data_IF_849032587274
#
_entry.id   IF_849032587274
#
_cell.length_a   1.000
_cell.length_b   1.000
_cell.length_c   1.000
_cell.angle_alpha   90.00
_cell.angle_beta   90.00
_cell.angle_gamma   90.00
#
_symmetry.space_group_name_H-M   'P 1'
#
loop_
_entity.id
_entity.type
_entity.pdbx_description
1 polymer ?
#
# COMPACT_ATOMS: atom_id res chain seq x y z
N UNK A 1 1.17 -11.42 -14.73
CA UNK A 1 0.45 -11.18 -13.64
C UNK A 1 0.68 -9.34 -12.55
N UNK A 2 0.04 -9.15 -12.28
CA UNK A 2 -0.12 -8.47 -11.17
C UNK A 2 -0.04 -8.32 -10.08
N UNK A 3 0.44 -7.90 -8.71
CA UNK A 3 0.06 -8.28 -6.91
C UNK A 3 0.15 -7.02 -6.67
N UNK A 4 -0.75 -6.62 -5.46
CA UNK A 4 -0.72 -5.23 -5.31
C UNK A 4 -0.78 -5.86 -3.77
N UNK A 5 -0.14 -5.36 -2.97
CA UNK A 5 -0.23 -5.30 -1.41
C UNK A 5 -0.13 -4.28 -0.72
N UNK A 6 -1.70 -4.09 -0.08
CA UNK A 6 -1.59 -3.31 0.90
C UNK A 6 -1.15 -3.39 2.19
N UNK A 7 -0.36 -2.38 3.26
CA UNK A 7 0.07 -2.64 4.41
C UNK A 7 -1.04 -2.07 5.37
N UNK A 8 -1.18 -2.27 6.42
CA UNK A 8 -1.98 -2.29 7.61
C UNK A 8 -2.11 -2.97 8.68
N UNK A 9 -2.56 -2.27 9.75
CA UNK A 9 -2.99 -3.45 11.19
C UNK A 9 -4.76 -3.91 10.79
N UNK A 10 -4.65 -4.98 10.64
CA UNK A 10 -6.01 -5.55 11.16
C UNK A 10 -7.04 -5.17 12.59
N UNK A 11 -8.09 -5.49 12.40
CA UNK A 11 -9.15 -4.57 13.54
C UNK A 11 -9.46 -3.00 13.70
N UNK A 12 -10.96 -2.47 14.13
CA UNK A 12 -11.15 -1.52 14.05
C UNK A 12 -10.67 -0.19 14.75
N UNK A 13 -9.71 -0.27 15.52
CA UNK A 13 -8.85 0.73 16.27
C UNK A 13 -8.14 1.23 15.34
N UNK A 14 -7.24 0.64 14.23
CA UNK A 14 -6.47 1.34 12.99
C UNK A 14 -7.20 1.53 12.20
N UNK A 15 -8.45 1.74 11.52
CA UNK A 15 -8.83 1.59 10.08
C UNK A 15 -8.56 2.82 10.00
N UNK A 16 -8.67 4.14 10.64
CA UNK A 16 -8.63 4.81 10.51
C UNK A 16 -7.06 5.60 10.31
N UNK A 17 -6.13 5.28 11.13
CA UNK A 17 -4.81 5.31 11.57
C UNK A 17 -4.00 5.66 10.18
N UNK A 18 -2.60 6.34 10.49
CA UNK A 18 -1.90 6.77 9.21
C UNK A 18 -1.47 5.56 8.43
N UNK A 19 -1.28 4.35 9.53
CA UNK A 19 -0.46 3.06 9.17
C UNK A 19 -1.52 2.12 8.60
N UNK A 20 -2.74 2.34 7.55
CA UNK A 20 -4.10 1.77 7.63
C UNK A 20 -4.21 2.32 6.16
N UNK A 21 -3.24 3.43 5.20
CA UNK A 21 -3.50 3.42 4.49
C UNK A 21 -3.21 3.05 3.28
N UNK A 22 -2.31 1.60 3.29
CA UNK A 22 -2.16 0.90 2.40
C UNK A 22 -3.32 -0.01 2.09
N UNK A 23 -4.05 -0.20 3.36
CA UNK A 23 -5.64 -0.93 3.27
C UNK A 23 -6.67 -0.13 2.61
N UNK A 24 -6.91 0.67 2.91
CA UNK A 24 -7.89 1.82 2.86
C UNK A 24 -7.53 1.86 1.03
N UNK A 25 -6.65 2.14 0.57
CA UNK A 25 -6.46 1.97 -0.80
C UNK A 25 -6.72 1.18 -1.72
N UNK A 26 -6.36 -0.31 -1.29
CA UNK A 26 -6.71 -1.42 -1.86
C UNK A 26 -8.05 -1.78 -1.79
N UNK A 27 -8.84 -1.05 -0.53
CA UNK A 27 -10.49 -1.13 -0.41
C UNK A 27 -10.48 -0.41 -1.35
N UNK A 28 -10.52 1.14 -1.49
CA UNK A 28 -11.09 1.43 -2.77
C UNK A 28 -11.36 1.24 -3.95
N UNK A 29 -9.75 0.35 -4.60
CA UNK A 29 -9.75 -0.05 -5.56
C UNK A 29 -11.25 -1.33 -5.54
N UNK A 30 -11.06 -1.95 -4.78
CA UNK A 30 -12.00 -3.12 -4.54
C UNK A 30 -13.10 -2.67 -5.16
N UNK A 31 -13.68 -1.88 -4.81
CA UNK A 31 -14.98 -0.78 -4.41
C UNK A 31 -15.36 -0.47 -5.81
N UNK A 32 -14.46 0.44 -6.38
CA UNK A 32 -14.26 0.98 -7.63
C UNK A 32 -14.57 -0.16 -8.53
N UNK A 33 -14.14 -1.14 -8.25
CA UNK A 33 -14.30 -2.50 -9.35
C UNK A 33 -15.09 -3.50 -9.07
N UNK A 34 -15.85 -3.10 -8.21
CA UNK A 34 -16.98 -4.15 -7.80
C UNK A 34 -16.28 -5.89 -7.46
N UNK A 35 -15.32 -5.64 -7.11
CA UNK A 35 -14.24 -7.01 -6.67
C UNK A 35 -15.01 -7.66 -5.28
N UNK A 36 -14.86 -8.31 -5.27
CA UNK A 36 -15.33 -9.45 -3.69
C UNK A 36 -14.38 -9.19 -2.74
N UNK A 37 -13.64 -9.53 -1.99
CA UNK A 37 -12.82 -9.61 -0.93
C UNK A 37 -13.50 -10.93 -0.35
N UNK A 38 -12.39 -12.06 -0.07
CA UNK A 38 -11.88 -13.22 0.40
C UNK A 38 -11.51 -13.61 1.37
N UNK A 39 -11.70 -14.07 2.51
CA UNK A 39 -10.92 -13.35 3.80
C UNK A 39 -10.49 -14.93 4.50
N UNK A 40 -9.28 -15.17 5.14
CA UNK A 40 -8.48 -15.97 5.65
C UNK A 40 -8.14 -15.56 7.15
N UNK A 41 -7.81 -16.14 7.79
CA UNK A 41 -7.37 -16.25 9.53
C UNK A 41 -5.56 -14.91 9.03
N UNK A 42 -5.21 -15.02 8.15
CA UNK A 42 -3.98 -14.44 8.07
C UNK A 42 -3.96 -13.65 7.09
N UNK A 43 -4.90 -13.15 5.99
CA UNK A 43 -5.11 -12.49 5.12
C UNK A 43 -6.27 -12.50 4.10
N UNK A 44 -6.60 -11.06 3.39
CA UNK A 44 -7.84 -10.75 2.50
C UNK A 44 -7.09 -10.82 1.02
N UNK A 45 -7.87 -10.98 0.44
CA UNK A 45 -8.00 -11.53 -1.08
C UNK A 45 -8.45 -11.01 -1.77
N UNK A 46 -8.76 -10.35 -2.74
CA UNK A 46 -9.57 -10.15 -4.13
C UNK A 46 -8.65 -10.03 -5.44
N UNK A 47 -9.72 -10.33 -6.83
CA UNK A 47 -8.67 -10.31 -8.09
C UNK A 47 -9.79 -9.58 -9.17
N UNK A 48 -9.09 -9.20 -10.16
CA UNK A 48 -10.09 -9.01 -11.49
C UNK A 48 -8.91 -8.60 -12.76
N UNK A 49 -9.82 -8.01 -13.45
CA UNK A 49 -8.84 -7.56 -14.87
C UNK A 49 -9.07 -6.17 -14.59
N UNK A 50 -7.60 -5.44 -14.77
CA UNK A 50 -7.48 -3.73 -15.28
C UNK A 50 -7.09 -3.69 -16.77
N UNK A 51 -7.93 -3.43 -17.54
CA UNK A 51 -7.76 -3.95 -19.04
C UNK A 51 -7.47 -5.15 -19.32
N UNK A 52 -6.31 -5.44 -19.67
CA UNK A 52 -5.94 -7.01 -20.38
C UNK A 52 -5.03 -7.51 -19.35
N UNK A 53 -5.25 -6.97 -18.12
CA UNK A 53 -3.90 -7.53 -17.16
C UNK A 53 -4.82 -8.08 -16.07
N UNK A 54 -4.35 -9.32 -15.16
CA UNK A 54 -4.97 -9.42 -14.17
C UNK A 54 -4.43 -9.07 -12.67
N UNK A 55 -4.94 -8.69 -11.95
CA UNK A 55 -4.39 -8.08 -10.78
C UNK A 55 -5.24 -8.28 -9.70
N UNK A 56 -4.12 -8.55 -8.51
CA UNK A 56 -4.40 -9.64 -7.14
C UNK A 56 -4.29 -8.53 -6.09
N UNK A 57 -5.40 -8.12 -5.72
CA UNK A 57 -5.33 -7.37 -4.16
C UNK A 57 -4.95 -8.22 -2.77
N UNK A 58 -4.18 -8.10 -2.05
CA UNK A 58 -4.28 -8.42 -0.86
C UNK A 58 -3.95 -7.59 0.38
N UNK A 59 -4.22 -7.90 1.20
CA UNK A 59 -4.33 -7.07 2.83
C UNK A 59 -3.75 -8.49 3.88
N UNK A 60 -2.39 -8.37 3.85
CA UNK A 60 -2.11 -9.09 5.33
C UNK A 60 -2.55 -9.06 6.31
N UNK A 61 -3.42 -9.68 7.36
CA UNK A 61 -4.22 -10.09 8.41
C UNK A 61 -3.82 -9.70 9.58
N UNK A 62 -2.04 -10.23 9.62
CA UNK A 62 -1.29 -9.75 10.82
C UNK A 62 -1.01 -8.14 11.27
N UNK A 63 -0.35 -8.23 12.12
CA UNK A 63 -0.21 -7.00 12.88
C UNK A 63 1.37 -6.29 11.57
N UNK A 64 1.44 -5.34 11.73
CA UNK A 64 2.35 -4.51 10.59
C UNK A 64 3.60 -5.31 10.60
N UNK A 65 4.51 -5.68 11.67
CA UNK A 65 6.00 -6.11 11.80
C UNK A 65 5.63 -7.55 11.49
N UNK A 66 4.35 -7.99 10.96
CA UNK A 66 4.51 -9.34 10.43
C UNK A 66 4.22 -9.43 9.19
N UNK A 67 3.59 -8.58 8.20
CA UNK A 67 2.99 -8.46 7.24
C UNK A 67 3.65 -9.46 6.00
N UNK A 68 4.83 -9.64 5.95
CA UNK A 68 5.80 -10.63 5.37
C UNK A 68 5.10 -12.22 5.08
N UNK A 69 4.87 -12.83 6.97
CA UNK A 69 4.41 -13.47 6.66
C UNK A 69 2.90 -14.02 6.25
N UNK A 70 2.10 -12.82 6.56
CA UNK A 70 1.00 -12.47 6.05
C UNK A 70 0.71 -12.83 4.41
N UNK A 71 1.90 -12.08 3.82
CA UNK A 71 2.06 -12.40 2.39
C UNK A 71 2.49 -13.22 1.81
N UNK A 72 3.47 -14.19 2.78
CA UNK A 72 4.34 -15.82 2.68
C UNK A 72 2.81 -16.62 2.67
N UNK A 73 2.26 -16.52 3.68
CA UNK A 73 0.37 -17.58 3.38
C UNK A 73 -0.32 -17.42 2.51
N UNK A 74 0.04 -15.85 1.80
CA UNK A 74 -1.35 -15.90 0.41
C UNK A 74 -0.37 -16.46 -0.66
N UNK A 75 0.75 -16.19 -1.22
CA UNK A 75 1.55 -16.63 -2.16
C UNK A 75 1.35 -17.79 -1.93
N UNK A 76 2.24 -18.87 -0.63
CA UNK A 76 1.78 -20.22 -0.64
C UNK A 76 -0.20 -20.68 -0.76
N UNK A 77 -1.23 -19.98 -0.40
CA UNK A 77 -2.39 -20.52 -0.93
C UNK A 77 -2.43 -19.98 -2.12
N UNK A 78 -2.20 -19.20 -3.13
CA UNK A 78 -2.96 -18.99 -4.67
C UNK A 78 -2.05 -19.99 -5.33
N UNK A 79 -0.80 -20.27 -4.73
CA UNK A 79 0.41 -20.77 -5.92
C UNK A 79 0.93 -20.57 -7.72
N UNK A 80 0.67 -19.14 -7.40
CA UNK A 80 1.01 -18.62 -8.63
C UNK A 80 1.70 -17.26 -8.39
N UNK A 81 3.01 -17.05 -9.68
CA UNK A 81 4.04 -16.86 -10.08
C UNK A 81 3.17 -15.05 -10.20
N UNK A 82 4.32 -14.28 -9.85
CA UNK A 82 3.10 -12.55 -10.24
C UNK A 82 5.07 -11.55 -10.76
N UNK A 83 4.63 -11.60 -11.65
CA UNK A 83 5.62 -10.24 -12.75
C UNK A 83 5.94 -9.38 -12.12
N UNK A 84 4.60 -8.84 -11.83
CA UNK A 84 4.59 -7.16 -11.34
C UNK A 84 4.39 -7.30 -10.11
N UNK A 85 4.88 -6.90 -8.84
CA UNK A 85 4.26 -6.56 -7.66
C UNK A 85 4.94 -5.33 -6.98
N UNK A 86 3.61 -5.08 -6.48
CA UNK A 86 3.39 -3.48 -6.00
C UNK A 86 3.08 -3.54 -4.24
N UNK A 87 3.59 -2.67 -3.55
CA UNK A 87 3.86 -2.44 -1.61
C UNK A 87 2.88 -0.99 -1.96
N UNK A 88 2.02 -0.89 -1.13
CA UNK A 88 1.08 0.26 -1.09
C UNK A 88 1.49 0.46 0.55
N UNK A 89 2.00 1.50 1.15
CA UNK A 89 2.16 2.09 2.00
C UNK A 89 1.97 3.47 2.72
N UNK A 90 2.32 3.76 3.82
CA UNK A 90 2.55 5.14 4.41
C UNK A 90 3.93 5.59 4.18
N UNK A 91 4.12 6.66 4.56
CA UNK A 91 5.69 7.08 4.30
C UNK A 91 6.21 8.45 5.02
N UNK A 92 6.87 8.78 6.10
CA UNK A 92 7.33 9.18 7.19
C UNK A 92 7.81 10.95 6.44
N UNK A 93 8.43 10.54 5.36
CA UNK A 93 9.59 11.62 4.87
C UNK A 93 8.49 12.35 3.96
N UNK A 94 7.34 11.89 3.37
CA UNK A 94 6.42 12.47 2.51
C UNK A 94 5.68 13.32 3.17
N UNK A 95 4.61 14.64 3.18
CA UNK A 95 3.82 15.11 3.84
C UNK A 95 2.50 14.51 2.99
N UNK A 96 1.38 14.75 3.89
CA UNK A 96 -0.18 14.59 3.49
C UNK A 96 -0.05 15.24 2.03
N UNK A 97 -0.99 14.49 0.87
CA UNK A 97 -1.31 14.95 -0.16
C UNK A 97 -0.45 14.74 -1.19
N UNK A 98 0.80 13.98 -0.83
CA UNK A 98 2.10 13.78 -1.46
C UNK A 98 1.65 12.20 -1.82
N UNK A 99 1.94 11.64 -2.67
CA UNK A 99 2.12 10.22 -3.26
C UNK A 99 3.88 10.13 -3.85
N UNK A 100 4.24 9.13 -4.17
CA UNK A 100 5.58 8.86 -4.98
C UNK A 100 5.31 7.51 -5.01
N UNK A 101 5.83 6.70 -6.50
CA UNK A 101 6.35 5.74 -7.02
C UNK A 101 7.99 5.43 -7.42
N UNK A 102 8.37 4.78 -6.74
CA UNK A 102 9.50 3.94 -6.57
C UNK A 102 10.12 2.29 -6.93
N UNK A 103 11.28 1.82 -7.68
CA UNK A 103 11.18 0.31 -7.81
C UNK A 103 12.06 0.11 -6.68
N UNK A 104 12.27 -0.63 -6.35
CA UNK A 104 13.61 -1.26 -5.08
C UNK A 104 13.47 -0.43 -4.25
N UNK A 105 14.42 -0.79 -3.73
CA UNK A 105 15.13 0.18 -2.14
C UNK A 105 15.11 -0.36 -0.90
N UNK A 106 16.09 -0.19 -0.09
CA UNK A 106 15.39 -0.34 1.45
C UNK A 106 14.00 0.07 2.09
N UNK A 107 13.47 -0.45 3.22
CA UNK A 107 12.30 -0.23 4.05
C UNK A 107 12.33 0.93 4.40
N UNK A 108 13.23 1.46 4.93
CA UNK A 108 13.16 3.31 5.61
C UNK A 108 12.69 3.34 6.87
N UNK A 109 13.05 1.59 7.54
CA UNK A 109 12.45 2.26 8.97
C UNK A 109 10.93 1.17 8.84
N UNK A 110 10.29 1.53 7.72
CA UNK A 110 8.96 1.02 7.50
C UNK A 110 8.62 -0.39 8.15
N UNK A 111 8.08 -0.57 9.38
CA UNK A 111 8.08 -2.53 9.96
C UNK A 111 7.45 -3.24 8.72
N UNK A 112 6.43 -2.98 7.94
CA UNK A 112 5.68 -4.01 7.12
C UNK A 112 6.51 -4.30 6.02
N UNK A 113 7.69 -2.98 5.23
CA UNK A 113 7.84 -3.08 3.94
C UNK A 113 9.40 -4.19 5.09
N UNK A 114 9.73 -4.07 5.93
CA UNK A 114 10.72 -4.92 6.55
C UNK A 114 10.81 -6.11 6.71
N UNK A 115 8.97 -6.59 7.23
CA UNK A 115 8.44 -7.71 7.36
C UNK A 115 8.58 -8.46 6.14
N UNK A 116 8.30 -7.77 4.79
CA UNK A 116 8.18 -8.05 3.37
C UNK A 116 9.78 -9.17 2.84
N UNK A 117 10.64 -7.86 3.52
CA UNK A 117 12.13 -8.32 3.12
C UNK A 117 12.60 -9.15 3.51
N UNK A 118 12.14 -9.65 4.50
CA UNK A 118 12.37 -11.17 5.19
C UNK A 118 11.98 -12.52 4.19
N UNK A 119 10.94 -12.15 3.76
CA UNK A 119 10.51 -13.44 2.63
C UNK A 119 10.47 -13.16 1.23
N UNK A 120 10.89 -11.93 0.79
CA UNK A 120 10.91 -11.21 -0.35
C UNK A 120 11.81 -10.23 -0.92
N UNK A 121 12.61 -10.54 -2.25
CA UNK A 121 13.17 -9.85 -2.74
C UNK A 121 12.72 -8.56 -3.14
N UNK A 122 12.81 -7.53 -2.07
CA UNK A 122 12.47 -6.07 -2.19
C UNK A 122 12.56 -4.80 -3.53
N UNK A 123 13.92 -5.69 -4.35
CA UNK A 123 14.49 -5.19 -5.28
C UNK A 123 13.33 -5.04 -6.47
N UNK A 124 12.70 -6.32 -6.64
CA UNK A 124 11.57 -6.55 -7.68
C UNK A 124 9.93 -6.24 -7.42
N UNK A 125 10.00 -5.16 -6.38
CA UNK A 125 8.67 -4.34 -5.93
C UNK A 125 8.50 -3.26 -6.47
N UNK A 126 7.71 -2.63 -6.58
CA UNK A 126 7.25 -1.30 -6.81
C UNK A 126 7.06 -0.87 -5.66
N UNK A 127 7.26 0.47 -5.25
CA UNK A 127 6.52 0.99 -4.16
C UNK A 127 5.48 2.37 -4.25
N UNK A 128 4.27 2.19 -4.22
CA UNK A 128 3.55 3.46 -4.12
C UNK A 128 3.49 3.93 -2.50
N UNK A 129 4.36 4.65 -2.18
CA UNK A 129 4.41 5.64 -1.00
C UNK A 129 3.41 6.54 -0.80
N UNK A 130 2.42 6.56 0.51
CA UNK A 130 1.46 7.85 0.47
C UNK A 130 1.95 8.49 1.53
N UNK A 131 2.29 9.77 1.34
CA UNK A 131 3.04 10.43 2.60
C UNK A 131 1.73 11.08 3.51
N UNK A 132 2.23 11.06 4.69
CA UNK A 132 1.30 10.69 5.81
C UNK A 132 2.70 12.04 7.13
N UNK A 133 3.83 12.56 6.82
CA UNK A 133 3.92 13.34 7.49
C UNK A 133 4.52 12.40 8.63
N UNK A 134 5.20 13.14 9.25
CA UNK A 134 6.34 12.99 10.42
C UNK A 134 5.95 13.89 11.56
N UNK A 135 6.36 13.54 12.91
CA UNK A 135 5.93 14.13 13.94
C UNK A 135 7.19 15.15 14.48
N UNK A 136 7.45 15.87 15.23
CA UNK A 136 8.56 16.58 15.70
C UNK A 136 9.62 15.66 16.26
N UNK A 137 9.33 15.02 17.33
CA UNK A 137 10.04 14.08 17.63
C UNK A 137 10.34 12.06 17.55
N UNK A 138 11.57 12.02 17.36
CA UNK A 138 11.29 10.47 16.75
C UNK A 138 10.73 9.21 17.61
N UNK A 139 10.51 9.74 18.89
CA UNK A 139 9.74 8.46 20.09
C UNK A 139 8.59 8.81 19.48
N UNK A 140 8.17 9.56 18.96
CA UNK A 140 6.14 9.37 19.02
C UNK A 140 6.05 9.56 17.53
N UNK A 141 7.24 8.25 17.01
CA UNK A 141 6.52 7.75 15.46
C UNK A 141 5.51 6.58 15.79
N UNK A 142 5.86 5.89 16.50
CA UNK A 142 4.64 4.71 16.48
C UNK A 142 3.26 4.84 17.04
N UNK A 143 2.96 6.37 17.88
CA UNK A 143 2.11 6.72 18.34
C UNK A 143 1.26 7.11 17.63
N UNK A 144 2.09 8.57 16.60
CA UNK A 144 1.62 8.91 15.06
C UNK A 144 1.11 8.34 14.09
N UNK A 145 2.16 7.04 13.55
CA UNK A 145 1.39 6.02 12.84
C UNK A 145 0.28 5.39 13.21
N UNK A 146 0.08 5.31 14.35
CA UNK A 146 -1.36 4.64 14.84
C UNK A 146 -2.73 5.62 15.16
N UNK A 147 -2.16 6.82 14.99
CA UNK A 147 -3.01 7.38 15.65
C UNK A 147 -4.00 8.30 13.90
N UNK A 148 -5.45 8.74 14.70
CA UNK A 148 -5.88 8.93 13.32
C UNK A 148 -5.56 10.55 12.71
N UNK A 149 -5.21 10.96 12.01
CA UNK A 149 -5.00 12.35 11.28
C UNK A 149 -5.99 13.11 11.76
N UNK A 150 -5.36 15.00 11.81
CA UNK A 150 -5.92 15.76 12.29
C UNK A 150 -7.35 15.91 11.12
N UNK A 151 -8.11 16.25 11.16
CA UNK A 151 -9.35 16.93 10.13
C UNK A 151 -8.60 16.86 9.05
N UNK A 152 -7.56 17.85 8.69
CA UNK A 152 -7.12 18.85 7.97
C UNK A 152 -6.21 17.52 7.06
N UNK A 153 -5.18 17.24 8.02
CA UNK A 153 -4.94 15.59 7.26
C UNK A 153 -5.48 14.90 6.96
N UNK A 154 -6.57 14.45 7.41
CA UNK A 154 -7.60 13.31 6.94
C UNK A 154 -7.82 13.79 5.61
N UNK A 155 -8.37 15.22 5.33
CA UNK A 155 -8.57 15.28 3.76
C UNK A 155 -7.31 15.52 2.62
N UNK A 156 -6.87 15.51 3.28
CA UNK A 156 -5.14 15.49 2.11
C UNK A 156 -5.09 13.94 1.92
N UNK A 157 -4.96 12.81 2.51
CA UNK A 157 -4.88 11.65 2.66
C UNK A 157 -6.11 11.42 2.06
N UNK A 158 -7.44 11.28 2.16
CA UNK A 158 -8.26 10.88 1.11
C UNK A 158 -8.10 11.07 0.03
N UNK A 159 -7.48 12.33 -0.57
CA UNK A 159 -7.05 13.03 -1.96
C UNK A 159 -5.84 12.19 -2.32
N UNK A 160 -4.94 11.97 -1.32
CA UNK A 160 -3.99 10.66 -1.51
C UNK A 160 -4.19 9.40 -1.88
N UNK A 161 -5.24 9.08 -1.05
CA UNK A 161 -5.64 7.95 -1.40
C UNK A 161 -6.56 7.32 -2.53
N UNK A 162 -7.14 8.38 -3.67
CA UNK A 162 -8.25 8.39 -4.94
C UNK A 162 -7.07 8.38 -5.48
N UNK A 163 -6.06 9.35 -5.55
CA UNK A 163 -4.98 9.79 -6.61
C UNK A 163 -4.31 8.37 -6.50
N UNK A 164 -3.90 7.57 -5.55
CA UNK A 164 -3.21 6.28 -5.19
C UNK A 164 -3.74 5.17 -6.07
N UNK A 165 -4.91 5.12 -6.07
CA UNK A 165 -5.96 4.09 -6.71
C UNK A 165 -5.42 4.29 -8.71
N UNK A 166 -5.66 6.04 -8.80
CA UNK A 166 -5.37 6.14 -10.03
C UNK A 166 -4.00 5.63 -10.34
N UNK A 167 -2.97 5.41 -9.47
CA UNK A 167 -1.81 5.52 -10.02
C UNK A 167 -1.36 3.95 -10.15
N UNK A 168 -1.98 3.24 -8.95
CA UNK A 168 -2.66 2.10 -9.50
C UNK A 168 -2.80 1.50 -10.50
N UNK A 169 -4.02 2.03 -11.16
CA UNK A 169 -4.43 2.01 -12.62
C UNK A 169 -3.42 1.95 -13.59
N UNK A 170 -2.87 3.37 -13.36
CA UNK A 170 -1.83 3.68 -14.42
C UNK A 170 -0.61 2.65 -14.42
N UNK A 171 0.15 2.76 -13.37
CA UNK A 171 1.53 1.44 -13.43
C UNK A 171 0.78 -0.11 -14.11
N UNK A 172 -0.33 -0.31 -14.20
CA UNK A 172 -1.18 -1.77 -14.52
C UNK A 172 -1.42 -1.19 -16.11
N UNK A 173 -1.55 -0.49 -16.53
CA UNK A 173 -1.89 0.04 -17.72
C UNK A 173 -0.83 0.68 -18.98
N UNK A 174 0.32 1.51 -18.65
CA UNK A 174 0.46 2.40 -18.72
C UNK A 174 2.44 2.03 -18.49
N UNK A 175 2.54 1.04 -17.38
CA UNK A 175 3.82 0.30 -17.20
C UNK A 175 4.31 1.97 -16.04
N UNK A 176 5.09 1.04 -15.30
CA UNK A 176 5.64 2.18 -13.60
C UNK A 176 6.53 3.41 -14.17
N UNK A 177 6.61 3.23 -15.39
CA UNK A 177 7.74 4.64 -15.91
C UNK A 177 7.28 5.72 -16.00
N UNK A 178 6.11 5.00 -16.60
CA UNK A 178 5.19 6.32 -17.42
C UNK A 178 4.62 6.94 -15.81
N UNK A 179 3.54 6.11 -15.06
CA UNK A 179 3.33 6.69 -13.84
C UNK A 179 4.30 7.36 -13.13
N UNK A 180 5.22 6.87 -12.90
CA UNK A 180 6.03 7.79 -12.17
C UNK A 180 5.95 8.86 -12.59
N UNK A 181 6.33 9.29 -14.11
CA UNK A 181 6.34 10.56 -14.64
C UNK A 181 5.21 11.42 -14.45
N UNK A 182 3.83 10.67 -14.51
CA UNK A 182 2.82 11.45 -14.45
C UNK A 182 2.60 11.83 -12.65
N UNK A 183 2.64 10.79 -11.43
CA UNK A 183 1.75 11.01 -10.38
C UNK A 183 3.19 11.77 -9.33
N UNK A 184 4.58 11.39 -9.58
CA UNK A 184 5.69 12.04 -9.06
C UNK A 184 5.99 13.71 -8.95
N UNK A 185 5.63 14.17 -10.31
CA UNK A 185 5.64 15.64 -10.46
C UNK A 185 4.85 16.56 -9.59
N UNK A 186 3.66 15.98 -9.62
CA UNK A 186 2.68 16.92 -8.87
C UNK A 186 2.46 17.09 -7.50
N UNK A 187 2.88 18.25 -6.93
CA UNK A 187 2.37 19.00 -6.10
C UNK A 187 1.14 19.14 -5.82
N UNK A 188 0.40 18.78 -5.19
CA UNK A 188 -0.93 19.10 -4.63
C UNK A 188 -0.21 20.50 -4.23
N UNK A 189 -1.35 21.23 -4.99
CA UNK A 189 -1.21 22.86 -4.55
C UNK A 189 -2.45 22.72 -3.37
#
# INVERSE_FOLDING_TARGET
MFLVVGLGNPGQKYQYSRHNVGFRIVDHLSEQRQWKWNETKRFQWCHGKIANHELYLVKPLTFMNLSGLGLLSFLSYIAKSFEKKIIVHDELDLPPGRIRISRGGGAAGHKGVLSIAEYCNLETFIRLRVGIGKPTHKEEITEYVLSEPSSNEAALLAESEKRSVEALICIVTHGVQYAMNQFNSIYAS
#
